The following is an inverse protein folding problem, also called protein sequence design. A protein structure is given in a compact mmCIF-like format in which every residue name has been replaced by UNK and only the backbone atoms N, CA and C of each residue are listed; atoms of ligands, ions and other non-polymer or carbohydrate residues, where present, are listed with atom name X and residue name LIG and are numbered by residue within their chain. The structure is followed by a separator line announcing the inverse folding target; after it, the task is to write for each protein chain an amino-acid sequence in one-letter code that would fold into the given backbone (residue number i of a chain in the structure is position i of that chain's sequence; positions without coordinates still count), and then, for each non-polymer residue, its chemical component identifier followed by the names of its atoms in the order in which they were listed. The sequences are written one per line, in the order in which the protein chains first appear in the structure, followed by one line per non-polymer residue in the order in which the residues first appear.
data_IF_707122190013
#
_entry.id   IF_707122190013
#
_cell.length_a   1.000
_cell.length_b   1.000
_cell.length_c   1.000
_cell.angle_alpha   90.00
_cell.angle_beta   90.00
_cell.angle_gamma   90.00
#
_symmetry.space_group_name_H-M   'P 1'
#
loop_
_entity.id
_entity.type
_entity.pdbx_description
1 polymer ?
#
# COMPACT_ATOMS: atom_id res chain seq x y z
N UNK A 1 68.13 -19.39 -32.93
CA UNK A 1 67.79 -18.32 -33.84
C UNK A 1 66.13 -18.86 -33.77
N UNK A 2 65.51 -18.21 -32.31
CA UNK A 2 65.67 -17.37 -31.65
C UNK A 2 64.50 -15.92 -31.45
N UNK A 3 63.51 -15.76 -30.52
CA UNK A 3 63.27 -16.64 -29.23
C UNK A 3 62.30 -16.63 -28.23
N UNK A 4 62.07 -16.74 -27.28
CA UNK A 4 61.53 -15.88 -26.29
C UNK A 4 61.49 -14.81 -25.88
N UNK A 5 60.31 -14.03 -25.52
CA UNK A 5 59.63 -13.84 -24.11
C UNK A 5 58.18 -13.39 -24.04
N UNK A 6 57.24 -13.34 -23.19
CA UNK A 6 56.98 -13.80 -22.02
C UNK A 6 54.98 -14.66 -22.32
N UNK A 7 54.48 -15.59 -21.55
CA UNK A 7 54.13 -15.32 -20.03
C UNK A 7 53.51 -14.02 -19.86
N UNK A 8 52.52 -13.92 -20.19
CA UNK A 8 51.52 -12.50 -19.29
C UNK A 8 50.05 -13.58 -18.72
N UNK A 9 50.35 -13.89 -17.34
CA UNK A 9 49.27 -14.66 -16.48
C UNK A 9 47.88 -13.81 -16.35
N UNK A 10 46.95 -13.67 -16.54
CA UNK A 10 45.78 -13.06 -16.20
C UNK A 10 45.21 -13.51 -14.76
N UNK A 11 45.54 -12.85 -14.14
CA UNK A 11 45.39 -12.93 -12.63
C UNK A 11 43.87 -13.14 -12.29
N UNK A 12 43.47 -14.55 -11.86
CA UNK A 12 42.65 -15.13 -10.55
C UNK A 12 41.75 -13.49 -9.71
N UNK A 13 40.48 -13.84 -10.66
CA UNK A 13 38.91 -13.04 -10.25
C UNK A 13 38.80 -13.45 -8.64
N UNK A 14 39.83 -12.89 -8.03
CA UNK A 14 39.56 -13.25 -6.58
C UNK A 14 38.20 -12.84 -5.86
N UNK A 15 36.96 -13.82 -5.80
CA UNK A 15 36.32 -13.89 -4.66
C UNK A 15 35.54 -12.80 -3.93
N UNK A 16 34.80 -12.11 -5.25
CA UNK A 16 34.10 -11.04 -4.83
C UNK A 16 32.46 -11.35 -3.46
N UNK A 17 33.06 -11.45 -3.09
CA UNK A 17 31.91 -12.02 -1.85
C UNK A 17 30.71 -10.80 -1.75
N UNK A 18 29.47 -11.31 -1.66
CA UNK A 18 28.53 -10.75 -1.69
C UNK A 18 28.72 -10.24 0.32
N UNK A 19 29.28 -9.19 0.52
CA UNK A 19 29.53 -8.34 1.49
C UNK A 19 27.98 -8.07 1.89
N UNK A 20 27.15 -8.42 2.63
CA UNK A 20 25.72 -8.57 3.14
C UNK A 20 26.03 -6.87 3.40
N UNK A 21 25.43 -6.45 3.53
CA UNK A 21 25.65 -4.66 3.79
C UNK A 21 24.16 -4.49 4.92
N UNK A 22 24.73 -4.25 5.80
CA UNK A 22 23.35 -4.41 7.03
C UNK A 22 23.31 -2.78 7.09
N UNK A 23 22.34 -2.77 6.20
CA UNK A 23 21.61 -1.37 5.26
C UNK A 23 21.50 -0.33 7.40
N UNK A 24 21.82 0.03 7.02
CA UNK A 24 21.34 1.40 8.32
C UNK A 24 20.15 1.70 7.80
N UNK A 25 19.14 1.50 8.44
CA UNK A 25 17.32 1.19 8.34
C UNK A 25 17.36 3.18 8.18
N UNK A 26 17.60 3.99 7.19
CA UNK A 26 16.97 4.86 6.56
C UNK A 26 16.07 5.36 6.01
N UNK A 27 15.16 6.56 6.08
CA UNK A 27 13.91 6.94 5.85
C UNK A 27 13.76 6.44 4.54
N UNK A 28 14.60 6.99 4.03
CA UNK A 28 14.65 6.44 1.96
C UNK A 28 14.93 5.05 2.17
N UNK A 29 15.74 4.31 3.07
CA UNK A 29 15.08 2.72 2.68
C UNK A 29 14.06 2.18 3.13
N UNK A 30 12.98 2.72 3.56
CA UNK A 30 11.41 2.32 3.92
C UNK A 30 11.13 2.66 2.88
N UNK A 31 11.77 3.98 1.62
CA UNK A 31 10.52 4.53 0.41
C UNK A 31 10.91 3.55 -0.62
N UNK A 32 9.85 2.63 -1.27
CA UNK A 32 10.32 1.59 -2.44
C UNK A 32 9.52 2.21 -3.73
N UNK A 33 9.66 3.09 -4.43
CA UNK A 33 8.86 3.33 -5.66
C UNK A 33 8.58 2.47 -6.53
N UNK A 34 7.45 1.81 -6.30
CA UNK A 34 6.71 0.81 -7.14
C UNK A 34 6.41 1.35 -8.31
N UNK A 35 6.24 0.64 -9.25
CA UNK A 35 5.61 1.58 -10.72
C UNK A 35 4.69 2.20 -10.86
N UNK A 36 3.96 2.84 -10.18
CA UNK A 36 2.92 3.85 -9.69
C UNK A 36 3.03 5.08 -8.98
N UNK A 37 3.72 4.40 -8.35
CA UNK A 37 4.49 5.81 -7.36
C UNK A 37 5.05 6.77 -8.33
N UNK A 38 4.73 8.18 -8.08
CA UNK A 38 5.58 9.50 -8.62
C UNK A 38 7.18 9.42 -8.16
N UNK A 39 7.96 9.08 -9.49
CA UNK A 39 9.27 9.52 -9.43
C UNK A 39 10.04 10.88 -8.43
N UNK A 40 8.82 11.69 -8.06
CA UNK A 40 9.31 12.93 -7.54
C UNK A 40 10.12 12.40 -6.02
N UNK A 41 10.92 13.71 -6.04
CA UNK A 41 11.15 13.78 -4.54
C UNK A 41 10.20 13.02 -3.41
N UNK A 42 10.74 12.78 -2.06
CA UNK A 42 9.62 11.87 -0.79
C UNK A 42 9.15 13.62 -0.58
N UNK A 43 7.87 13.59 -0.53
CA UNK A 43 6.58 14.48 0.01
C UNK A 43 6.91 14.11 1.71
N UNK A 44 6.97 15.30 1.86
CA UNK A 44 6.51 15.67 3.66
C UNK A 44 5.51 14.23 4.44
N UNK A 45 4.33 13.91 4.04
CA UNK A 45 4.09 13.17 4.51
C UNK A 45 4.61 11.98 4.46
N UNK A 46 5.31 11.20 3.59
CA UNK A 46 5.95 10.21 2.93
C UNK A 46 7.31 9.84 4.21
N UNK A 47 7.89 11.30 4.43
CA UNK A 47 8.97 11.71 5.46
C UNK A 47 8.25 11.43 6.40
N UNK A 48 7.11 11.76 6.78
CA UNK A 48 6.55 11.41 8.35
C UNK A 48 6.70 10.10 8.68
N UNK A 49 5.69 9.71 7.70
CA UNK A 49 5.17 8.01 8.05
C UNK A 49 6.64 7.25 7.51
N UNK A 50 7.69 7.67 6.94
CA UNK A 50 8.88 6.22 7.23
C UNK A 50 9.79 6.61 8.18
N UNK A 51 9.74 8.01 9.16
CA UNK A 51 10.44 8.71 10.28
C UNK A 51 9.61 7.32 11.05
N UNK A 52 7.82 7.36 11.56
CA UNK A 52 7.16 6.72 12.51
C UNK A 52 7.49 5.39 12.42
N UNK A 53 7.27 4.74 11.02
CA UNK A 53 8.08 3.30 10.83
C UNK A 53 9.49 2.99 11.14
N UNK A 54 10.20 4.11 11.65
CA UNK A 54 11.89 3.53 11.89
C UNK A 54 11.56 3.66 13.11
N UNK A 55 10.85 4.74 14.25
CA UNK A 55 11.07 4.40 15.68
C UNK A 55 10.01 3.43 16.26
N UNK A 56 9.21 2.69 15.20
CA UNK A 56 8.59 1.86 15.87
C UNK A 56 9.58 0.47 15.74
N UNK A 57 10.62 0.24 14.91
CA UNK A 57 11.41 -0.66 14.86
C UNK A 57 12.25 -0.44 15.48
N UNK A 58 12.80 0.56 16.42
CA UNK A 58 13.67 0.93 17.78
C UNK A 58 12.95 0.52 19.02
N UNK A 59 11.62 1.08 19.06
CA UNK A 59 10.76 1.32 20.36
C UNK A 59 10.20 0.01 20.71
N UNK A 60 9.67 -0.96 19.39
CA UNK A 60 9.25 -2.28 19.86
C UNK A 60 9.92 -3.60 18.96
N UNK A 61 10.46 -4.07 20.18
CA UNK A 61 11.56 -5.25 19.76
C UNK A 61 10.35 -6.42 18.92
N UNK A 62 9.26 -6.92 19.23
CA UNK A 62 8.54 -8.24 18.97
C UNK A 62 8.71 -7.31 17.35
N UNK A 63 7.99 -6.00 16.68
CA UNK A 63 8.03 -5.66 15.35
C UNK A 63 8.82 -5.65 15.08
N UNK A 64 10.26 -5.38 15.57
CA UNK A 64 11.38 -5.30 15.20
C UNK A 64 11.66 -6.61 13.79
N UNK A 65 11.59 -7.82 13.85
CA UNK A 65 11.80 -8.44 12.76
C UNK A 65 10.95 -8.80 11.64
N UNK A 66 9.60 -8.23 11.76
CA UNK A 66 8.43 -8.07 10.83
C UNK A 66 8.57 -6.49 10.52
N UNK A 67 8.94 -5.86 10.56
CA UNK A 67 8.98 -4.33 10.41
C UNK A 67 10.15 -4.03 9.49
N UNK A 68 11.39 -5.08 9.46
CA UNK A 68 12.67 -4.43 8.92
C UNK A 68 12.58 -5.26 7.58
N UNK A 69 12.21 -5.76 7.14
CA UNK A 69 12.12 -6.42 5.61
C UNK A 69 11.07 -5.44 4.72
N UNK A 70 9.86 -4.66 5.63
CA UNK A 70 8.93 -4.09 5.01
C UNK A 70 9.00 -2.60 4.50
N UNK A 71 7.97 -1.92 3.44
CA UNK A 71 8.81 -1.15 2.63
C UNK A 71 7.45 -0.53 2.51
N UNK A 72 6.83 0.72 2.50
CA UNK A 72 6.33 1.59 1.66
C UNK A 72 6.50 2.46 -0.12
N UNK A 73 5.59 2.52 -1.03
CA UNK A 73 5.68 3.22 -2.30
C UNK A 73 5.23 4.47 -1.83
N UNK A 74 4.22 4.78 -1.21
CA UNK A 74 4.05 6.37 -1.16
C UNK A 74 3.19 6.27 0.44
N UNK A 75 2.65 7.65 0.83
CA UNK A 75 1.69 7.69 1.36
C UNK A 75 1.05 8.99 0.88
N UNK A 76 -0.19 9.49 1.33
CA UNK A 76 -1.50 11.07 0.92
C UNK A 76 -1.94 10.95 2.32
N UNK A 77 -1.86 12.25 2.64
CA UNK A 77 -3.07 12.76 3.12
C UNK A 77 -4.49 12.90 2.24
N UNK A 78 -5.76 12.64 2.87
CA UNK A 78 -6.96 12.91 2.43
C UNK A 78 -7.94 13.33 3.99
N UNK A 79 -8.62 14.82 3.29
CA UNK A 79 -9.47 15.53 4.38
C UNK A 79 -10.84 14.46 4.24
N UNK A 80 -11.10 14.07 5.23
CA UNK A 80 -12.56 13.54 5.67
C UNK A 80 -13.68 14.12 5.96
N UNK A 81 -14.94 13.91 5.87
CA UNK A 81 -16.27 14.72 5.88
C UNK A 81 -16.27 15.18 7.71
N UNK A 82 -16.31 15.59 8.03
CA UNK A 82 -16.26 15.96 9.61
C UNK A 82 -14.37 16.98 10.00
N UNK A 83 -14.22 17.11 9.00
CA UNK A 83 -12.57 17.67 9.95
C UNK A 83 -11.12 16.68 9.95
N UNK A 84 -11.93 15.75 10.43
CA UNK A 84 -10.68 14.89 10.62
C UNK A 84 -10.12 14.63 9.18
N UNK A 85 -8.67 13.88 9.28
CA UNK A 85 -7.69 13.67 7.70
C UNK A 85 -7.42 12.46 8.32
N UNK A 86 -7.09 11.58 6.51
CA UNK A 86 -6.86 10.45 7.18
C UNK A 86 -5.23 10.45 6.13
N UNK A 87 -4.53 9.40 6.74
CA UNK A 87 -2.99 9.10 6.15
C UNK A 87 -3.43 7.91 5.26
N UNK A 88 -3.21 7.61 3.72
CA UNK A 88 -3.43 6.16 3.18
C UNK A 88 -2.34 6.10 3.09
N UNK A 89 -1.43 4.54 3.59
CA UNK A 89 -0.35 4.32 3.54
C UNK A 89 -0.61 3.07 2.01
N UNK A 90 0.35 3.49 1.14
CA UNK A 90 0.49 2.63 0.16
C UNK A 90 1.74 1.99 0.05
N UNK A 91 1.11 0.31 0.13
CA UNK A 91 1.86 -0.77 0.23
C UNK A 91 2.59 -1.32 -1.26
N UNK A 92 3.59 -2.27 -1.49
CA UNK A 92 3.90 -2.49 -2.22
C UNK A 92 3.19 -3.89 -2.26
N UNK A 93 2.74 -4.47 -3.76
CA UNK A 93 1.77 -5.61 -3.60
C UNK A 93 1.98 -6.76 -3.04
N UNK A 94 3.59 -7.24 -3.29
CA UNK A 94 4.20 -8.47 -2.78
C UNK A 94 4.14 -8.46 -0.99
N UNK A 95 3.99 -7.26 -0.88
CA UNK A 95 4.48 -7.48 0.78
C UNK A 95 3.03 -7.24 1.54
N UNK A 96 2.06 -6.94 1.13
CA UNK A 96 0.52 -7.16 1.57
C UNK A 96 0.00 -7.44 2.60
N UNK A 97 0.80 -9.21 2.45
CA UNK A 97 0.33 -10.19 3.02
C UNK A 97 1.20 -10.51 4.40
N UNK A 98 2.49 -9.57 4.38
CA UNK A 98 3.00 -9.35 5.44
C UNK A 98 2.55 -8.64 6.61
N UNK A 99 2.59 -7.38 5.48
CA UNK A 99 1.44 -5.66 6.66
C UNK A 99 0.38 -6.72 6.98
N UNK A 100 -0.50 -7.25 6.60
CA UNK A 100 -1.71 -7.90 7.39
C UNK A 100 -1.80 -8.50 8.83
N UNK A 101 -0.58 -9.26 8.44
CA UNK A 101 -0.64 -9.59 9.88
C UNK A 101 -0.27 -9.07 11.08
N UNK A 102 0.17 -7.70 10.87
CA UNK A 102 1.27 -6.43 11.92
C UNK A 102 -0.57 -5.82 12.15
N UNK A 103 -0.65 -5.51 10.72
CA UNK A 103 -1.90 -4.40 10.52
C UNK A 103 -2.83 -4.10 12.21
N UNK A 104 -3.40 -5.32 12.91
CA UNK A 104 -3.72 -4.74 14.16
C UNK A 104 -2.83 -4.00 14.69
N UNK A 105 -2.01 -4.46 14.95
CA UNK A 105 -0.84 -3.96 16.18
C UNK A 105 -0.23 -2.03 15.58
N UNK A 106 0.15 -2.56 14.33
CA UNK A 106 0.72 -1.79 13.73
C UNK A 106 -0.43 0.00 13.63
N UNK A 107 -1.36 -0.30 13.00
CA UNK A 107 -2.52 1.24 13.07
C UNK A 107 -2.54 1.46 14.47
N UNK A 108 -2.72 0.64 15.83
CA UNK A 108 -2.30 1.13 17.00
C UNK A 108 -1.27 2.36 17.03
N UNK A 109 -0.72 1.84 17.01
CA UNK A 109 0.59 2.29 17.20
C UNK A 109 0.86 3.61 16.25
N UNK A 110 0.64 3.69 15.32
CA UNK A 110 0.55 4.84 13.91
C UNK A 110 -0.35 6.03 14.61
N UNK A 111 -1.78 5.23 14.90
CA UNK A 111 -3.09 6.14 15.39
C UNK A 111 -2.50 6.94 16.62
N UNK A 112 -1.72 6.08 17.65
CA UNK A 112 -0.75 7.08 18.60
C UNK A 112 0.11 7.97 18.02
N UNK A 113 0.63 7.71 17.15
CA UNK A 113 1.71 8.66 16.41
C UNK A 113 1.18 9.51 15.76
N UNK A 114 0.01 9.86 14.98
CA UNK A 114 -0.43 10.64 14.53
C UNK A 114 -1.93 10.93 15.08
N UNK A 115 -2.03 11.84 15.96
CA UNK A 115 -3.33 12.10 16.95
C UNK A 115 -4.13 12.44 15.74
N UNK A 116 -5.40 12.55 16.09
CA UNK A 116 -6.69 12.80 15.42
C UNK A 116 -6.89 12.29 13.69
N UNK A 117 -5.62 11.67 13.05
CA UNK A 117 -5.37 11.22 11.92
C UNK A 117 -5.86 10.03 11.81
N UNK A 118 -6.71 9.01 10.76
CA UNK A 118 -7.09 7.76 10.76
C UNK A 118 -6.11 7.14 9.69
N UNK A 119 -5.84 6.13 10.23
CA UNK A 119 -4.59 5.73 9.35
C UNK A 119 -4.45 4.15 8.50
N UNK A 120 -4.86 4.18 7.33
CA UNK A 120 -5.33 2.91 6.31
C UNK A 120 -4.24 2.45 5.26
N UNK A 121 -4.57 1.18 5.32
CA UNK A 121 -3.21 0.66 3.95
C UNK A 121 -4.35 0.41 3.27
N UNK A 122 -3.33 0.54 1.70
CA UNK A 122 -4.60 0.07 0.89
C UNK A 122 -2.69 -0.44 -0.23
N UNK A 123 -3.43 -1.35 -1.06
CA UNK A 123 -1.61 -1.94 -1.83
C UNK A 123 -1.94 -1.18 -3.11
N UNK A 124 -0.86 -0.96 -3.89
CA UNK A 124 -0.40 -0.07 -4.95
C UNK A 124 -0.52 -0.61 -6.33
N UNK A 125 -1.91 -0.77 -6.45
CA UNK A 125 -2.52 -1.97 -7.72
C UNK A 125 -2.38 -1.16 -8.96
N UNK A 126 -1.55 -1.69 -9.89
CA UNK A 126 -1.26 -0.59 -11.33
C UNK A 126 -2.19 -1.28 -12.33
N UNK A 127 -3.75 -0.27 -11.95
CA UNK A 127 -4.46 -0.44 -12.92
C UNK A 127 -3.72 0.01 -14.72
N UNK A 128 -4.20 -0.63 -15.76
CA UNK A 128 -4.25 -0.78 -17.06
C UNK A 128 -5.62 -0.14 -18.09
N UNK A 129 -5.09 0.36 -18.81
CA UNK A 129 -6.38 0.57 -19.91
C UNK A 129 -7.07 -0.35 -20.88
N UNK A 130 -8.54 -0.56 -20.72
CA UNK A 130 -8.82 -1.81 -21.91
C UNK A 130 -8.00 -1.16 -23.15
N UNK A 131 -7.33 -2.22 -23.90
CA UNK A 131 -6.87 -2.04 -24.94
C UNK A 131 -8.11 -1.90 -26.28
N UNK A 132 -7.87 -0.80 -26.67
CA UNK A 132 -9.01 -0.40 -28.25
C UNK A 132 -8.96 -1.02 -29.38
N UNK A 133 -9.73 -0.94 -30.76
CA UNK A 133 -9.24 -1.32 -31.78
C UNK A 133 -8.08 -1.02 -32.21
N UNK A 134 -7.63 0.16 -31.84
CA UNK A 134 -6.22 0.69 -32.50
C UNK A 134 -4.89 0.37 -31.52
N UNK A 135 -4.93 -0.30 -30.58
CA UNK A 135 -3.37 -0.46 -29.70
C UNK A 135 -2.82 -1.58 -29.98
N UNK A 136 -1.50 -0.81 -29.88
CA UNK A 136 -0.21 -1.95 -30.39
C UNK A 136 -0.21 -2.83 -29.04
N UNK A 137 -0.37 -2.77 -28.32
CA UNK A 137 -0.59 -4.06 -27.17
C UNK A 137 -0.62 -5.26 -27.36
N UNK A 138 0.51 -6.11 -27.92
CA UNK A 138 0.53 -7.32 -28.33
C UNK A 138 -0.25 -8.35 -27.15
N UNK A 139 0.40 -8.06 -26.23
CA UNK A 139 0.34 -9.39 -24.94
C UNK A 139 -1.59 -8.85 -24.48
N UNK A 140 -1.93 -9.98 -23.92
CA UNK A 140 -3.31 -10.06 -23.21
C UNK A 140 -3.21 -9.27 -22.40
N UNK A 141 -4.34 -8.42 -21.64
CA UNK A 141 -4.36 -7.81 -20.27
C UNK A 141 -4.88 -8.77 -19.05
N UNK A 142 -4.07 -8.95 -17.99
CA UNK A 142 -4.01 -9.75 -16.74
C UNK A 142 -5.36 -9.09 -16.30
N UNK A 143 -5.92 -10.49 -16.26
CA UNK A 143 -7.30 -9.73 -15.03
C UNK A 143 -7.08 -9.29 -13.99
N UNK A 144 -6.05 -9.40 -13.16
CA UNK A 144 -5.87 -8.75 -11.86
C UNK A 144 -5.45 -7.25 -12.05
N UNK A 145 -5.10 -6.91 -13.63
CA UNK A 145 -5.15 -5.79 -13.72
C UNK A 145 -6.56 -4.31 -14.20
N UNK A 146 -7.71 -5.08 -14.31
CA UNK A 146 -8.80 -4.36 -14.75
C UNK A 146 -9.23 -3.52 -13.69
N UNK A 147 -9.79 -2.13 -14.30
CA UNK A 147 -10.46 -1.75 -13.27
C UNK A 147 -11.67 -1.91 -12.40
N UNK A 148 -12.45 -2.98 -12.88
CA UNK A 148 -13.25 -3.82 -11.69
C UNK A 148 -12.10 -4.21 -10.63
N UNK A 149 -11.50 -5.09 -11.13
CA UNK A 149 -10.80 -5.92 -9.40
C UNK A 149 -10.08 -4.85 -9.08
N UNK A 150 -9.13 -4.12 -9.61
CA UNK A 150 -8.50 -2.80 -8.61
C UNK A 150 -9.10 -2.40 -7.87
N UNK A 151 -10.46 -1.80 -8.17
CA UNK A 151 -11.52 -1.30 -7.39
C UNK A 151 -12.57 -2.06 -6.08
N UNK A 152 -12.23 -3.54 -6.35
CA UNK A 152 -12.99 -4.19 -5.43
C UNK A 152 -11.97 -4.37 -4.76
N UNK A 153 -10.64 -5.10 -4.96
CA UNK A 153 -9.52 -5.06 -3.98
C UNK A 153 -8.91 -3.81 -3.35
N UNK A 154 -9.15 -2.80 -3.37
CA UNK A 154 -8.68 -1.59 -2.98
C UNK A 154 -10.24 -1.54 -1.89
N UNK A 155 -11.12 -2.11 -1.62
CA UNK A 155 -12.17 -1.87 -0.95
C UNK A 155 -12.09 -3.18 0.49
N UNK A 156 -11.47 -4.18 -0.33
CA UNK A 156 -11.12 -5.36 0.44
C UNK A 156 -10.17 -5.35 1.71
N UNK A 157 -8.96 -4.24 1.36
CA UNK A 157 -7.62 -3.95 1.99
C UNK A 157 -8.52 -2.34 3.01
N UNK A 158 -9.32 -1.19 2.48
CA UNK A 158 -9.57 -0.95 3.35
C UNK A 158 -10.42 -1.13 4.43
N UNK A 159 -10.95 -2.09 4.60
CA UNK A 159 -11.84 -2.78 5.77
C UNK A 159 -10.93 -3.83 6.70
N UNK A 160 -10.00 -4.19 6.21
CA UNK A 160 -9.18 -5.33 6.65
C UNK A 160 -8.60 -4.40 8.11
N UNK A 161 -9.26 -5.35 9.88
CA UNK A 161 -9.23 -7.27 9.38
C UNK A 161 -10.66 -8.03 9.21
N UNK A 162 -11.58 -6.72 8.56
CA UNK A 162 -13.00 -7.32 8.59
C UNK A 162 -13.20 -7.51 7.00
N UNK A 163 -14.11 -9.16 6.48
CA UNK A 163 -14.72 -9.07 5.77
C UNK A 163 -16.04 -8.63 5.05
N UNK A 164 -16.05 -8.37 3.99
CA UNK A 164 -17.53 -8.19 2.87
C UNK A 164 -18.09 -8.99 3.03
N UNK A 165 -19.18 -8.94 3.93
CA UNK A 165 -20.74 -9.73 4.14
C UNK A 165 -21.33 -9.81 2.85
N UNK A 166 -21.12 -8.52 2.39
CA UNK A 166 -22.14 -8.54 0.80
C UNK A 166 -21.98 -7.04 0.82
N UNK A 167 -22.33 -6.51 -1.14
CA UNK A 167 -22.20 -5.92 -2.09
C UNK A 167 -22.95 -5.97 -2.53
N UNK A 168 -23.67 -3.82 -2.67
CA UNK A 168 -25.14 -3.83 -3.39
C UNK A 168 -24.93 -2.80 -3.93
N UNK A 169 -25.07 -2.45 -5.46
CA UNK A 169 -25.04 -1.22 -6.13
C UNK A 169 -26.36 -0.63 -6.20
N UNK A 170 -27.18 0.79 -5.31
CA UNK A 170 -28.23 1.07 -5.59
C UNK A 170 -28.03 2.12 -7.13
N UNK A 171 -28.52 2.41 -7.85
CA UNK A 171 -28.69 3.41 -8.97
C UNK A 171 -30.68 4.01 -8.86
N UNK A 172 -29.72 5.50 -8.14
CA UNK A 172 -30.82 6.41 -8.52
C UNK A 172 -31.42 6.79 -9.75
N UNK A 173 -32.52 7.38 -9.77
CA UNK A 173 -33.02 7.40 -11.17
C UNK A 173 -32.69 8.37 -11.97
N UNK A 174 -31.59 9.74 -11.02
CA UNK A 174 -30.77 10.51 -11.95
C UNK A 174 -29.24 9.90 -12.05
N UNK A 175 -29.57 8.25 -12.35
CA UNK A 175 -28.31 7.35 -12.88
C UNK A 175 -27.06 7.86 -12.10
N UNK A 176 -27.38 8.13 -11.14
CA UNK A 176 -26.19 8.37 -9.70
C UNK A 176 -26.21 6.88 -9.22
N UNK A 177 -24.61 6.50 -8.96
CA UNK A 177 -24.40 5.04 -8.47
C UNK A 177 -24.02 5.12 -7.27
N UNK A 178 -24.26 4.57 -6.02
CA UNK A 178 -24.28 4.34 -4.50
C UNK A 178 -23.78 2.68 -4.25
N UNK A 179 -22.77 2.70 -4.44
CA UNK A 179 -22.24 1.27 -3.60
C UNK A 179 -22.52 0.69 -1.73
N UNK A 180 -23.77 0.17 -1.55
CA UNK A 180 -23.80 -0.65 -0.64
C UNK A 180 -22.61 -1.42 0.44
N UNK A 181 -21.50 -1.41 0.70
CA UNK A 181 -21.08 -2.54 1.52
C UNK A 181 -21.45 -3.29 2.51
N UNK A 182 -21.50 -4.19 2.98
CA UNK A 182 -21.65 -4.72 4.55
C UNK A 182 -20.60 -5.64 4.74
N UNK A 183 -20.52 -5.28 6.10
CA UNK A 183 -19.55 -5.73 7.38
C UNK A 183 -20.03 -6.20 8.07
N UNK A 184 -19.46 -7.26 8.64
CA UNK A 184 -19.79 -8.31 10.27
C UNK A 184 -19.99 -7.75 11.33
N UNK A 185 -20.91 -7.61 11.86
CA UNK A 185 -21.58 -6.88 13.08
C UNK A 185 -20.59 -7.26 14.10
N UNK A 186 -20.33 -8.62 14.16
CA UNK A 186 -18.80 -8.81 15.12
C UNK A 186 -18.19 -7.57 15.37
N UNK A 187 -17.41 -6.57 14.51
CA UNK A 187 -16.46 -5.75 14.46
C UNK A 187 -16.95 -4.58 14.83
N UNK A 188 -18.36 -3.89 14.67
CA UNK A 188 -18.71 -2.83 14.90
C UNK A 188 -17.79 -1.54 15.20
N UNK A 189 -18.11 -2.46 17.11
CA UNK A 189 -17.40 -1.78 17.82
C UNK A 189 -15.68 -1.15 17.07
N UNK A 190 -15.06 -1.91 16.58
CA UNK A 190 -13.59 -1.60 15.88
C UNK A 190 -13.44 -0.38 15.03
N UNK A 191 -14.88 -0.72 13.88
CA UNK A 191 -14.57 -0.26 12.76
C UNK A 191 -15.95 1.11 12.47
N UNK A 192 -16.74 0.73 13.56
CA UNK A 192 -17.62 2.29 13.25
C UNK A 192 -17.44 3.99 13.12
N UNK A 193 -15.75 4.36 13.86
CA UNK A 193 -15.47 5.31 14.32
C UNK A 193 -14.49 5.40 13.05
N UNK A 194 -14.31 5.00 11.85
CA UNK A 194 -13.51 4.92 11.32
C UNK A 194 -14.56 4.60 9.29
N UNK A 195 -15.61 4.57 9.72
CA UNK A 195 -16.48 4.57 8.60
C UNK A 195 -16.94 5.24 7.09
N UNK A 196 -16.74 6.87 7.71
CA UNK A 196 -16.62 7.95 7.30
C UNK A 196 -15.04 8.24 6.18
N UNK A 197 -14.45 7.87 7.21
CA UNK A 197 -12.74 8.01 6.34
C UNK A 197 -12.51 7.21 5.42
N UNK A 198 -13.18 6.05 5.51
CA UNK A 198 -13.36 4.87 4.38
C UNK A 198 -13.92 4.81 3.07
N UNK A 199 -15.18 5.82 3.88
CA UNK A 199 -15.74 6.55 2.45
C UNK A 199 -14.70 7.59 1.43
N UNK A 200 -14.56 8.38 2.58
CA UNK A 200 -14.05 10.17 1.71
C UNK A 200 -12.68 9.50 0.95
N UNK A 201 -12.36 8.34 1.41
CA UNK A 201 -10.46 7.84 0.99
C UNK A 201 -10.93 7.24 -0.58
N UNK A 202 -12.24 6.05 0.03
CA UNK A 202 -12.70 5.77 -1.61
C UNK A 202 -12.74 6.32 -2.73
N UNK A 203 -13.82 7.33 -2.05
CA UNK A 203 -14.14 8.81 -2.73
C UNK A 203 -13.34 9.02 -3.71
N UNK A 204 -12.31 9.80 -2.90
CA UNK A 204 -11.18 10.28 -3.16
C UNK A 204 -10.26 9.82 -4.50
N UNK A 205 -9.90 8.56 -4.15
CA UNK A 205 -9.24 7.45 -5.16
C UNK A 205 -9.89 6.83 -6.26
N UNK A 206 -11.00 6.78 -6.24
CA UNK A 206 -11.66 6.41 -7.23
C UNK A 206 -12.93 6.68 -8.10
N UNK A 207 -13.46 7.90 -7.47
CA UNK A 207 -14.35 8.73 -8.40
C UNK A 207 -16.06 8.08 -7.89
N UNK A 208 -16.18 7.30 -6.67
CA UNK A 208 -17.08 6.59 -6.71
C UNK A 208 -17.64 6.46 -5.56
N UNK A 209 -19.15 6.78 -4.90
CA UNK A 209 -19.82 6.58 -3.88
C UNK A 209 -20.14 5.11 -2.91
N UNK A 210 -19.46 5.28 -1.76
CA UNK A 210 -19.54 3.98 -0.99
C UNK A 210 -20.34 4.45 0.62
N UNK A 211 -21.15 3.92 0.64
CA UNK A 211 -21.80 3.67 2.23
C UNK A 211 -21.09 2.18 2.66
N UNK A 212 -20.56 2.39 4.00
CA UNK A 212 -20.63 1.14 4.98
C UNK A 212 -21.83 0.92 5.51
N UNK A 213 -22.40 -0.19 5.84
CA UNK A 213 -23.57 -0.52 6.91
C UNK A 213 -23.11 -2.19 7.23
N UNK A 214 -23.33 -2.19 8.30
CA UNK A 214 -23.08 -3.64 9.21
C UNK A 214 -24.35 -4.43 8.50
N UNK A 215 -24.34 -5.86 8.61
CA UNK A 215 -25.59 -6.22 8.26
C UNK A 215 -25.43 -7.33 9.54
N UNK A 216 -26.88 -6.90 9.91
CA UNK A 216 -27.77 -7.82 10.85
C UNK A 216 -27.48 -9.14 11.07
#
# INVERSE_FOLDING_TARGET
MDGQRWSGRVQECRSGGLTRARGRCSVAAKIFRTANAPRTAPDATETLVAQALLDLENNVPDLKAELRPLQISAAREVDVKGGKKAIVVFVPVPQLKAFHKIQGRLTRELEKKFSDRHVVFIAQRRMMRKPTRGSRQKQQRPRSRTLKAVHDAILEDLVFPTEITGKRTRQAVDGSKTIKVFLDQKDATNLEYKLDSFSSVYQKLTGKNVHFQFSE
#
